data_IF_997045575348
#
_entry.id   IF_997045575348
#
_cell.length_a   1.000
_cell.length_b   1.000
_cell.length_c   1.000
_cell.angle_alpha   90.00
_cell.angle_beta   90.00
_cell.angle_gamma   90.00
#
_symmetry.space_group_name_H-M   'P 1'
#
loop_
_entity.id
_entity.type
_entity.pdbx_description
1 polymer ?
#
# COMPACT_ATOMS: atom_id res chain seq x y z
N UNK A 1 -44.15 -23.30 25.93
CA UNK A 1 -44.68 -23.18 24.50
C UNK A 1 -44.41 -21.52 24.62
N UNK A 2 -44.45 -20.87 25.67
CA UNK A 2 -45.21 -19.44 25.76
C UNK A 2 -43.52 -18.44 25.82
N UNK A 3 -42.11 -18.92 26.19
CA UNK A 3 -41.21 -18.83 26.29
C UNK A 3 -40.52 -19.02 24.85
N UNK A 4 -41.01 -19.55 23.59
CA UNK A 4 -40.45 -19.38 22.95
C UNK A 4 -41.22 -18.09 21.66
N UNK A 5 -41.95 -18.28 21.75
CA UNK A 5 -42.74 -17.13 20.65
C UNK A 5 -42.41 -16.03 21.58
N UNK A 6 -42.15 -15.32 22.79
CA UNK A 6 -41.44 -14.16 23.09
C UNK A 6 -40.09 -13.87 22.64
N UNK A 7 -38.99 -15.29 22.39
CA UNK A 7 -38.07 -15.08 21.94
C UNK A 7 -37.92 -14.52 20.42
N UNK A 8 -38.32 -14.99 19.48
CA UNK A 8 -39.24 -15.09 18.12
C UNK A 8 -39.22 -13.48 17.66
N UNK A 9 -40.45 -13.09 18.89
CA UNK A 9 -41.04 -11.56 18.68
C UNK A 9 -39.70 -10.34 19.15
N UNK A 10 -38.82 -10.69 20.17
CA UNK A 10 -37.99 -10.14 20.34
C UNK A 10 -36.76 -9.89 19.38
N UNK A 11 -36.60 -11.09 18.50
CA UNK A 11 -35.29 -11.14 17.33
C UNK A 11 -35.77 -10.29 16.18
N UNK A 12 -37.38 -10.51 15.88
CA UNK A 12 -38.37 -9.31 14.90
C UNK A 12 -38.49 -8.01 15.41
N UNK A 13 -37.96 -7.84 16.61
CA UNK A 13 -38.13 -6.60 16.94
C UNK A 13 -36.38 -5.61 16.62
N UNK A 14 -35.52 -6.81 16.38
CA UNK A 14 -34.49 -6.55 16.83
C UNK A 14 -33.99 -6.28 15.62
N UNK A 15 -34.41 -6.76 14.60
CA UNK A 15 -34.32 -6.67 13.32
C UNK A 15 -35.24 -5.25 12.49
N UNK A 16 -36.03 -4.87 12.60
CA UNK A 16 -37.02 -3.85 12.58
C UNK A 16 -35.99 -2.61 13.45
N UNK A 17 -35.74 -2.86 14.81
CA UNK A 17 -34.68 -1.71 15.15
C UNK A 17 -33.13 -1.93 14.22
N UNK A 18 -32.96 -2.67 13.76
CA UNK A 18 -31.47 -2.28 13.40
C UNK A 18 -31.62 -1.81 11.97
N UNK A 19 -32.93 -2.08 11.08
CA UNK A 19 -33.51 -1.47 9.83
C UNK A 19 -33.37 0.03 10.11
N UNK A 20 -34.01 0.10 10.98
CA UNK A 20 -34.67 2.06 11.25
C UNK A 20 -33.73 2.27 11.54
N UNK A 21 -32.27 2.24 12.36
CA UNK A 21 -31.55 2.63 13.07
C UNK A 21 -30.55 2.67 12.02
N UNK A 22 -30.29 1.91 10.88
CA UNK A 22 -29.38 2.26 9.78
C UNK A 22 -29.95 3.09 8.89
N UNK A 23 -31.32 2.98 8.77
CA UNK A 23 -32.13 4.00 7.91
C UNK A 23 -31.95 5.60 8.23
N UNK A 24 -32.00 5.84 9.66
CA UNK A 24 -31.86 7.07 10.16
C UNK A 24 -29.93 7.58 10.02
N UNK A 25 -29.14 6.99 10.34
CA UNK A 25 -27.27 6.82 10.45
C UNK A 25 -26.49 6.18 9.33
N UNK A 26 -26.84 5.66 8.36
CA UNK A 26 -26.17 4.79 7.25
C UNK A 26 -25.07 3.91 8.58
N UNK A 27 -25.47 3.20 9.23
CA UNK A 27 -24.01 2.63 9.95
C UNK A 27 -24.45 1.36 10.00
N UNK A 28 -23.02 0.71 8.99
CA UNK A 28 -23.19 -0.53 8.58
C UNK A 28 -23.51 -1.72 9.90
N UNK A 29 -23.04 -1.30 11.49
CA UNK A 29 -22.72 -2.10 12.14
C UNK A 29 -24.48 -2.74 12.18
N UNK A 30 -25.47 -1.67 12.26
CA UNK A 30 -26.93 -2.27 12.67
C UNK A 30 -27.74 -2.81 11.56
N UNK A 31 -27.16 -2.54 10.46
CA UNK A 31 -27.55 -4.04 9.44
C UNK A 31 -26.62 -5.33 9.16
N UNK A 32 -25.77 -4.79 10.02
CA UNK A 32 -25.00 -6.59 10.93
C UNK A 32 -25.82 -7.27 11.52
N UNK A 33 -26.44 -6.23 12.75
CA UNK A 33 -27.08 -6.42 14.23
C UNK A 33 -28.38 -7.46 13.44
N UNK A 34 -28.79 -6.40 12.58
CA UNK A 34 -30.02 -7.26 11.82
C UNK A 34 -30.19 -8.10 11.41
N UNK A 35 -29.31 -8.63 10.34
CA UNK A 35 -28.67 -9.74 9.86
C UNK A 35 -28.12 -11.11 10.48
N UNK A 36 -27.74 -10.51 11.84
CA UNK A 36 -27.43 -11.66 12.99
C UNK A 36 -28.77 -12.20 13.58
N UNK A 37 -29.87 -11.06 13.76
CA UNK A 37 -31.11 -11.75 14.39
C UNK A 37 -31.82 -12.31 13.22
N UNK A 38 -31.60 -12.27 12.16
CA UNK A 38 -32.26 -13.01 11.11
C UNK A 38 -31.74 -14.64 11.06
N UNK A 39 -30.40 -14.63 11.20
CA UNK A 39 -29.86 -15.68 11.57
C UNK A 39 -30.38 -16.70 12.55
N UNK A 40 -30.51 -16.11 13.69
CA UNK A 40 -30.76 -16.27 14.74
C UNK A 40 -32.40 -16.76 14.54
N UNK A 41 -33.34 -16.14 13.85
CA UNK A 41 -34.71 -16.58 13.32
C UNK A 41 -34.73 -17.85 12.58
N UNK A 42 -33.68 -17.77 11.64
CA UNK A 42 -33.53 -19.18 10.97
C UNK A 42 -33.30 -20.31 11.80
N UNK A 43 -32.24 -20.36 12.55
CA UNK A 43 -31.92 -21.15 13.63
C UNK A 43 -33.18 -21.73 14.79
N UNK A 44 -33.74 -20.71 15.17
CA UNK A 44 -35.30 -21.14 16.15
C UNK A 44 -36.27 -21.65 15.15
N UNK A 45 -36.11 -21.34 13.43
CA UNK A 45 -36.95 -22.09 12.76
C UNK A 45 -36.76 -23.59 12.77
N UNK A 46 -35.80 -23.97 12.63
CA UNK A 46 -34.92 -25.26 12.87
C UNK A 46 -35.37 -26.27 13.53
N UNK A 47 -35.11 -25.66 15.14
CA UNK A 47 -35.37 -25.92 16.16
C UNK A 47 -37.16 -26.23 16.80
N UNK A 48 -37.40 -25.22 16.50
CA UNK A 48 -38.73 -24.88 16.93
C UNK A 48 -39.84 -24.59 15.87
N UNK A 49 -39.76 -25.54 14.59
CA UNK A 49 -41.07 -24.78 13.70
C UNK A 49 -42.50 -24.12 13.93
N UNK A 50 -43.18 -24.86 14.82
CA UNK A 50 -44.07 -24.81 14.95
C UNK A 50 -44.47 -23.24 15.94
N UNK A 51 -43.50 -22.63 16.82
CA UNK A 51 -43.30 -21.61 17.34
C UNK A 51 -42.74 -20.27 16.46
N UNK A 52 -42.12 -20.66 15.62
CA UNK A 52 -41.93 -19.46 14.53
C UNK A 52 -43.07 -19.84 13.45
N UNK A 53 -43.91 -20.42 12.94
CA UNK A 53 -44.85 -20.57 11.64
C UNK A 53 -45.21 -19.46 12.06
N UNK A 54 -46.14 -19.22 12.90
CA UNK A 54 -47.06 -17.94 12.93
C UNK A 54 -46.49 -16.70 12.64
N UNK A 55 -45.25 -16.15 12.60
CA UNK A 55 -44.42 -15.42 12.32
C UNK A 55 -43.84 -15.51 11.07
N UNK A 56 -43.79 -16.37 10.41
CA UNK A 56 -43.17 -16.76 9.17
C UNK A 56 -42.79 -15.74 8.07
N UNK A 57 -44.43 -14.76 7.35
CA UNK A 57 -44.25 -13.61 6.48
C UNK A 57 -43.88 -12.69 7.17
N UNK A 58 -43.82 -12.64 8.11
CA UNK A 58 -42.71 -10.99 8.80
C UNK A 58 -41.69 -11.55 8.70
N UNK A 59 -40.92 -12.11 9.17
CA UNK A 59 -39.36 -12.74 9.10
C UNK A 59 -38.90 -13.20 7.90
N UNK A 60 -39.68 -13.63 6.94
CA UNK A 60 -39.47 -12.97 5.47
C UNK A 60 -39.46 -11.56 4.81
N UNK A 61 -40.24 -10.98 4.90
CA UNK A 61 -40.29 -9.33 4.60
C UNK A 61 -39.05 -8.80 5.14
N UNK A 62 -38.99 -9.14 6.69
CA UNK A 62 -37.63 -8.80 7.56
C UNK A 62 -36.42 -8.58 6.87
N UNK A 63 -36.08 -10.06 6.48
CA UNK A 63 -35.20 -10.72 5.51
C UNK A 63 -35.09 -10.26 4.16
N UNK A 64 -35.69 -9.93 3.59
CA UNK A 64 -35.77 -9.40 2.05
C UNK A 64 -35.18 -7.85 2.61
N UNK A 65 -36.00 -7.27 3.77
CA UNK A 65 -35.80 -6.06 3.35
C UNK A 65 -34.11 -5.60 3.52
N UNK A 66 -33.78 -6.55 4.77
CA UNK A 66 -32.38 -6.40 5.43
C UNK A 66 -31.16 -6.49 4.21
N UNK A 67 -31.60 -7.63 3.24
CA UNK A 67 -30.80 -7.93 1.86
C UNK A 67 -30.63 -7.14 0.94
N UNK A 68 -32.08 -6.21 0.53
CA UNK A 68 -31.62 -5.10 -0.17
C UNK A 68 -31.53 -3.91 0.50
N UNK A 69 -30.70 -3.93 1.37
CA UNK A 69 -30.38 -2.76 1.90
C UNK A 69 -28.96 -3.25 2.02
N UNK A 70 -28.26 -4.53 2.29
CA UNK A 70 -27.24 -5.24 2.34
C UNK A 70 -26.55 -4.61 1.04
N UNK A 71 -27.85 -5.22 -0.15
CA UNK A 71 -27.15 -5.20 -1.72
C UNK A 71 -26.99 -3.98 -2.10
N UNK A 72 -27.87 -3.03 -1.43
CA UNK A 72 -28.04 -1.44 -2.17
C UNK A 72 -26.34 -1.03 -1.28
N UNK A 73 -25.84 -1.18 -0.47
CA UNK A 73 -24.48 -0.94 -0.04
C UNK A 73 -23.32 -1.11 -0.12
N UNK A 74 -23.53 -2.31 -0.51
CA UNK A 74 -22.16 -2.98 -1.24
C UNK A 74 -22.17 -2.31 -2.78
N UNK A 75 -22.90 -2.47 -3.60
CA UNK A 75 -22.90 -1.50 -4.88
C UNK A 75 -22.41 -0.50 -4.65
N UNK A 76 -23.07 1.26 -3.53
CA UNK A 76 -22.48 2.16 -3.62
C UNK A 76 -21.22 1.64 -2.89
N UNK A 77 -20.86 1.13 -1.82
CA UNK A 77 -19.59 1.27 -1.32
C UNK A 77 -18.38 0.91 -2.29
N UNK A 78 -18.62 -0.34 -3.50
CA UNK A 78 -17.25 -0.90 -4.29
C UNK A 78 -17.39 0.56 -5.34
N UNK A 79 -18.60 1.22 -5.80
CA UNK A 79 -18.43 2.24 -6.43
C UNK A 79 -17.81 3.32 -6.19
N UNK A 80 -18.12 4.29 -4.88
CA UNK A 80 -17.17 5.15 -4.24
C UNK A 80 -15.70 4.54 -4.14
N UNK A 81 -15.56 3.17 -4.04
CA UNK A 81 -13.97 3.15 -3.81
C UNK A 81 -13.08 2.90 -4.96
N UNK A 82 -14.02 2.39 -6.27
CA UNK A 82 -13.87 2.49 -7.70
C UNK A 82 -13.35 3.71 -7.91
N UNK A 83 -14.23 5.18 -8.02
CA UNK A 83 -14.03 6.38 -8.34
C UNK A 83 -12.73 6.98 -7.24
N UNK A 84 -12.73 6.54 -5.90
CA UNK A 84 -11.49 6.93 -5.37
C UNK A 84 -10.17 6.74 -5.85
N UNK A 85 -10.26 5.15 -6.41
CA UNK A 85 -8.76 4.42 -6.42
C UNK A 85 -8.26 5.26 -7.89
N UNK A 86 -9.65 5.44 -8.91
CA UNK A 86 -9.50 6.22 -9.88
C UNK A 86 -8.79 7.82 -9.88
N UNK A 87 -9.34 8.23 -8.95
CA UNK A 87 -8.37 9.64 -8.46
C UNK A 87 -7.04 9.35 -7.63
N UNK A 88 -6.82 8.54 -7.36
CA UNK A 88 -5.13 8.03 -6.53
C UNK A 88 -4.46 7.78 -7.50
N UNK A 89 -5.08 7.50 -8.77
CA UNK A 89 -4.11 6.61 -10.08
C UNK A 89 -3.72 8.08 -10.76
N UNK A 90 -5.28 9.42 -11.17
CA UNK A 90 -4.74 10.12 -12.36
C UNK A 90 -3.51 11.18 -10.80
N UNK A 91 -4.00 11.67 -9.40
CA UNK A 91 -3.27 12.46 -8.67
C UNK A 91 -1.43 11.71 -8.64
N UNK A 92 -1.56 10.25 -8.80
CA UNK A 92 -0.32 9.70 -9.02
C UNK A 92 0.44 9.99 -10.97
N UNK A 93 -0.31 10.26 -11.57
CA UNK A 93 0.03 10.65 -13.07
C UNK A 93 0.33 11.72 -13.18
N UNK A 94 -0.14 12.53 -12.55
CA UNK A 94 -0.01 13.80 -12.42
C UNK A 94 1.33 14.51 -11.35
N UNK A 95 1.38 13.92 -10.52
CA UNK A 95 2.92 13.80 -9.77
C UNK A 95 3.43 13.26 -10.16
N UNK A 96 3.68 12.54 -11.20
CA UNK A 96 4.82 11.85 -11.79
C UNK A 96 5.50 12.88 -13.24
N UNK A 97 4.50 13.51 -13.74
CA UNK A 97 4.45 14.71 -14.61
C UNK A 97 5.29 15.70 -14.22
N UNK A 98 5.05 16.00 -12.96
CA UNK A 98 5.16 16.90 -12.15
C UNK A 98 6.41 17.26 -12.07
N UNK A 99 6.88 15.98 -11.09
CA UNK A 99 8.06 15.36 -10.91
C UNK A 99 9.18 15.56 -11.90
N UNK A 100 8.84 14.98 -13.10
CA UNK A 100 9.62 15.27 -14.24
C UNK A 100 10.00 16.11 -15.00
N UNK A 101 9.00 16.88 -14.66
CA UNK A 101 9.34 18.71 -15.31
C UNK A 101 10.00 19.49 -14.53
N UNK A 102 10.18 19.10 -13.23
CA UNK A 102 10.72 19.50 -11.89
C UNK A 102 12.05 19.42 -11.96
N UNK A 103 12.26 18.16 -12.51
CA UNK A 103 13.97 17.49 -12.90
C UNK A 103 14.06 17.74 -13.71
N UNK A 104 13.62 18.48 -15.29
CA UNK A 104 13.80 18.69 -16.19
C UNK A 104 14.40 20.23 -15.96
N UNK A 105 13.79 20.78 -15.42
CA UNK A 105 13.81 22.34 -14.89
C UNK A 105 15.14 22.60 -14.41
N UNK A 106 15.54 21.62 -13.45
CA UNK A 106 16.74 21.42 -11.99
C UNK A 106 17.85 21.56 -13.52
N UNK A 107 17.70 20.33 -13.98
CA UNK A 107 18.63 19.53 -15.51
C UNK A 107 18.99 21.16 -16.09
N UNK A 108 17.84 21.89 -16.60
CA UNK A 108 18.44 22.86 -17.33
C UNK A 108 19.05 23.90 -16.58
N UNK A 109 18.85 24.46 -15.69
CA UNK A 109 19.91 25.13 -14.51
C UNK A 109 20.94 24.77 -14.58
N UNK A 110 21.82 23.24 -14.21
CA UNK A 110 22.67 22.55 -14.00
C UNK A 110 23.74 22.75 -13.10
N UNK A 111 22.88 23.82 -11.99
CA UNK A 111 23.08 24.10 -10.70
C UNK A 111 23.41 22.68 -9.61
N UNK A 112 24.33 22.39 -8.65
CA UNK A 112 24.30 21.39 -7.59
C UNK A 112 22.81 21.87 -7.27
N UNK A 113 22.46 22.70 -6.68
CA UNK A 113 21.52 22.87 -5.80
C UNK A 113 20.09 23.43 -6.13
N UNK A 114 19.16 23.53 -7.02
CA UNK A 114 17.91 24.46 -7.46
C UNK A 114 17.17 24.38 -6.58
N UNK A 115 16.07 25.75 -6.52
CA UNK A 115 15.09 26.03 -5.96
C UNK A 115 13.84 25.89 -6.83
N UNK A 116 12.75 25.77 -6.71
CA UNK A 116 11.51 25.32 -7.58
C UNK A 116 11.09 25.67 -6.45
N UNK A 117 10.46 27.20 -6.11
CA UNK A 117 9.18 27.60 -5.53
C UNK A 117 9.45 26.95 -4.10
N UNK A 118 8.35 25.95 -3.93
CA UNK A 118 8.67 25.11 -2.43
C UNK A 118 9.40 23.85 -2.66
N UNK A 119 9.98 23.12 -3.72
CA UNK A 119 10.82 22.27 -4.03
C UNK A 119 12.36 22.60 -4.14
N UNK A 120 13.03 21.81 -3.31
CA UNK A 120 14.65 21.54 -3.36
C UNK A 120 14.95 20.63 -4.29
N UNK A 121 15.42 20.87 -5.85
CA UNK A 121 15.99 19.84 -6.52
C UNK A 121 17.65 20.20 -5.96
N UNK A 122 18.15 18.58 -6.07
CA UNK A 122 20.01 18.31 -5.58
C UNK A 122 20.32 17.75 -6.22
N UNK A 123 21.16 18.23 -7.20
CA UNK A 123 21.75 17.24 -7.93
C UNK A 123 22.97 16.35 -7.50
N UNK A 124 23.01 15.24 -7.28
CA UNK A 124 23.67 14.24 -7.11
C UNK A 124 24.30 13.33 -8.20
N UNK A 125 25.75 13.24 -8.25
CA UNK A 125 26.26 12.01 -9.02
C UNK A 125 25.65 10.92 -8.70
N UNK A 126 25.43 10.03 -9.50
CA UNK A 126 25.51 8.65 -9.03
C UNK A 126 26.16 7.94 -9.89
N UNK A 127 26.91 6.66 -9.36
CA UNK A 127 27.65 5.92 -10.25
C UNK A 127 26.81 4.64 -10.69
N UNK A 128 27.08 4.55 -11.92
CA UNK A 128 26.63 3.74 -13.09
C UNK A 128 27.46 2.49 -13.08
N UNK A 129 27.20 1.62 -12.76
CA UNK A 129 28.08 0.34 -13.09
C UNK A 129 27.86 -0.62 -14.52
N UNK A 130 28.66 -1.19 -14.77
CA UNK A 130 29.08 -1.43 -16.02
C UNK A 130 27.71 -2.53 -15.85
N UNK A 131 26.88 -3.23 -16.90
CA UNK A 131 26.42 -4.26 -17.54
C UNK A 131 26.21 -5.33 -16.64
N UNK A 132 25.59 -6.27 -16.64
CA UNK A 132 26.47 -7.47 -15.29
C UNK A 132 27.22 -8.33 -16.22
N UNK A 133 26.28 -8.78 -17.80
CA UNK A 133 27.55 -9.70 -18.62
C UNK A 133 28.03 -9.00 -19.28
N UNK A 134 29.22 -7.42 -19.05
CA UNK A 134 29.97 -6.84 -19.36
C UNK A 134 31.20 -7.49 -19.26
N UNK A 135 32.41 -7.30 -20.18
CA UNK A 135 33.08 -7.57 -19.39
C UNK A 135 33.95 -6.45 -18.51
N UNK A 136 33.72 -5.50 -18.79
CA UNK A 136 33.92 -4.16 -17.29
C UNK A 136 33.09 -4.51 -16.09
N UNK A 137 32.27 -5.43 -15.96
CA UNK A 137 32.19 -5.63 -14.66
C UNK A 137 32.91 -7.00 -13.92
N UNK A 138 32.92 -7.61 -15.33
CA UNK A 138 33.93 -8.70 -14.72
C UNK A 138 35.54 -8.51 -14.26
N UNK A 139 35.61 -7.30 -15.21
CA UNK A 139 37.24 -6.76 -14.16
C UNK A 139 36.66 -6.13 -13.23
N UNK A 140 35.91 -4.93 -12.91
CA UNK A 140 35.45 -4.52 -12.00
C UNK A 140 35.62 -5.47 -10.78
N UNK A 141 34.76 -6.91 -10.69
CA UNK A 141 34.56 -7.69 -10.19
C UNK A 141 35.54 -8.35 -9.51
N UNK A 142 36.64 -8.67 -10.30
CA UNK A 142 38.04 -9.29 -10.40
C UNK A 142 38.76 -8.30 -9.24
N UNK A 143 38.96 -6.76 -9.44
CA UNK A 143 39.52 -5.96 -8.98
C UNK A 143 38.83 -5.72 -7.49
N UNK A 144 37.87 -6.14 -7.46
CA UNK A 144 37.65 -5.91 -5.65
C UNK A 144 37.69 -7.20 -4.90
N UNK A 145 37.86 -8.65 -5.76
CA UNK A 145 38.02 -9.88 -5.13
C UNK A 145 39.81 -9.20 -4.89
N UNK A 146 40.58 -9.02 -5.71
CA UNK A 146 42.33 -8.32 -5.67
C UNK A 146 42.17 -8.08 -4.28
N UNK A 147 41.40 -6.87 -4.43
CA UNK A 147 41.55 -6.14 -2.66
C UNK A 147 40.66 -6.61 -1.33
N UNK A 148 40.56 -8.08 -1.64
CA UNK A 148 39.60 -8.69 -0.40
C UNK A 148 38.47 -7.69 0.33
N UNK A 149 38.09 -6.74 -0.88
CA UNK A 149 36.74 -6.15 -0.70
C UNK A 149 35.60 -6.34 -1.49
N UNK A 150 35.28 -7.37 -2.33
CA UNK A 150 34.21 -8.19 -3.00
C UNK A 150 32.64 -8.25 -1.61
N UNK A 151 33.17 -9.26 -0.57
CA UNK A 151 32.10 -9.23 0.15
C UNK A 151 31.69 -7.82 0.86
N UNK A 152 32.14 -6.88 1.20
CA UNK A 152 31.33 -5.80 1.35
C UNK A 152 30.66 -4.80 0.48
N UNK A 153 31.06 -5.36 -0.80
CA UNK A 153 30.45 -4.61 -2.01
C UNK A 153 29.75 -5.94 -2.73
N UNK A 154 29.02 -6.86 -1.97
CA UNK A 154 28.35 -7.68 -2.54
C UNK A 154 26.84 -7.20 -3.38
N UNK A 155 26.58 -8.07 -4.42
CA UNK A 155 25.72 -7.79 -5.66
C UNK A 155 26.00 -6.04 -6.16
N UNK A 156 27.18 -5.75 -6.18
CA UNK A 156 27.90 -4.63 -6.07
C UNK A 156 26.65 -3.66 -6.25
N UNK A 157 26.16 -3.31 -5.08
CA UNK A 157 25.12 -1.92 -4.50
C UNK A 157 26.41 -0.97 -5.02
N UNK A 158 25.63 -0.03 -5.95
CA UNK A 158 26.12 1.20 -6.65
C UNK A 158 26.00 2.39 -5.62
N UNK A 159 25.21 2.21 -4.31
CA UNK A 159 25.49 3.76 -3.53
C UNK A 159 26.63 3.52 -2.81
N UNK A 160 26.72 2.07 -2.06
CA UNK A 160 28.03 1.70 -1.06
C UNK A 160 29.43 2.07 -1.86
N UNK A 161 29.41 1.74 -3.45
CA UNK A 161 30.40 1.69 -3.95
C UNK A 161 30.91 3.12 -4.25
N UNK A 162 29.99 3.84 -4.54
CA UNK A 162 30.14 5.29 -4.91
C UNK A 162 30.54 6.25 -3.45
N UNK A 163 29.39 5.92 -2.35
CA UNK A 163 30.13 6.27 -0.64
C UNK A 163 31.35 6.11 -0.91
N UNK A 164 32.06 4.72 -0.78
CA UNK A 164 33.23 4.45 -0.90
C UNK A 164 34.05 5.26 -1.46
N UNK A 165 33.83 5.64 -2.69
CA UNK A 165 34.34 6.19 -3.88
C UNK A 165 34.81 7.07 -3.32
N UNK A 166 33.71 8.30 -3.68
CA UNK A 166 33.85 9.99 -2.87
C UNK A 166 34.35 10.17 -1.57
N UNK A 167 34.16 9.42 -0.54
CA UNK A 167 34.50 9.42 0.75
C UNK A 167 36.33 8.99 0.17
N UNK A 168 36.92 8.46 -0.73
CA UNK A 168 38.64 8.30 -0.72
C UNK A 168 38.72 7.22 0.07
N UNK A 169 38.07 6.32 0.17
CA UNK A 169 38.03 4.65 0.96
C UNK A 169 38.98 4.01 -0.01
N UNK A 170 38.88 4.00 -1.18
CA UNK A 170 38.96 2.92 -2.01
C UNK A 170 40.53 3.50 -2.18
N UNK A 171 41.39 1.91 -2.54
CA UNK A 171 42.76 1.73 -2.97
C UNK A 171 42.69 2.81 -4.06
N UNK A 172 44.70 3.48 -4.31
CA UNK A 172 45.04 4.16 -5.65
C UNK A 172 43.71 3.57 -7.07
N UNK A 173 44.44 2.00 -7.19
CA UNK A 173 44.23 1.51 -8.18
C UNK A 173 42.69 0.95 -8.52
N UNK A 174 41.78 0.43 -6.92
CA UNK A 174 40.56 0.10 -6.85
C UNK A 174 39.96 1.93 -7.57
N UNK A 175 40.07 2.93 -7.20
CA UNK A 175 39.34 3.92 -7.39
C UNK A 175 39.78 4.53 -8.95
N UNK A 176 41.28 4.15 -9.61
CA UNK A 176 41.29 4.07 -11.12
C UNK A 176 40.68 3.04 -11.51
N UNK A 177 40.11 1.77 -11.55
CA UNK A 177 39.59 1.01 -11.32
C UNK A 177 38.10 1.21 -11.81
N UNK A 178 37.28 2.05 -10.95
CA UNK A 178 36.16 2.58 -10.68
C UNK A 178 35.71 3.95 -11.67
N UNK A 179 36.71 4.71 -11.48
CA UNK A 179 36.44 6.02 -11.88
C UNK A 179 36.76 5.80 -13.98
N UNK A 180 37.61 4.18 -14.17
CA UNK A 180 37.53 3.83 -16.00
C UNK A 180 36.15 3.27 -16.18
N UNK A 181 35.62 2.07 -15.14
CA UNK A 181 34.70 1.70 -16.02
C UNK A 181 33.46 1.94 -15.14
N UNK A 182 32.90 2.88 -14.48
CA UNK A 182 31.57 3.03 -14.40
C UNK A 182 31.68 4.32 -14.84
N UNK A 183 30.59 4.84 -15.07
CA UNK A 183 30.19 5.66 -15.84
C UNK A 183 29.80 6.61 -14.62
N UNK A 184 28.86 8.05 -14.89
CA UNK A 184 28.62 8.91 -13.42
C UNK A 184 27.23 9.44 -14.61
N UNK A 185 25.83 9.50 -14.23
CA UNK A 185 25.17 9.96 -14.55
C UNK A 185 24.34 11.19 -13.62
N UNK A 186 24.10 12.19 -14.16
CA UNK A 186 23.74 13.28 -13.29
C UNK A 186 22.21 12.77 -12.68
N UNK A 187 21.62 12.43 -11.07
CA UNK A 187 20.44 12.31 -10.94
C UNK A 187 20.01 13.73 -9.78
N UNK A 188 18.41 14.03 -9.73
CA UNK A 188 18.24 14.88 -9.37
C UNK A 188 17.27 14.49 -7.99
N UNK A 189 17.91 14.66 -6.75
CA UNK A 189 16.65 14.35 -5.92
C UNK A 189 16.13 15.65 -5.38
N UNK A 190 14.67 15.40 -5.78
CA UNK A 190 13.56 16.71 -5.35
C UNK A 190 12.90 16.28 -3.86
N UNK A 191 12.86 17.53 -3.01
CA UNK A 191 13.01 17.79 -1.62
C UNK A 191 12.21 18.47 -1.38
N UNK A 192 10.80 18.52 -0.62
CA UNK A 192 10.14 19.79 -0.36
C UNK A 192 10.46 20.98 0.81
N UNK A 193 11.11 21.72 0.33
CA UNK A 193 11.83 22.75 1.71
C UNK A 193 10.52 23.33 2.85
N UNK A 194 10.67 22.56 3.43
CA UNK A 194 10.16 22.53 4.92
C UNK A 194 8.42 23.06 4.98
N UNK A 195 7.84 22.58 5.98
CA UNK A 195 8.32 21.85 7.23
C UNK A 195 7.04 20.52 7.98
N UNK A 196 7.36 19.50 7.87
CA UNK A 196 7.26 18.81 9.21
C UNK A 196 8.53 17.47 8.98
N UNK A 197 9.46 18.06 9.34
CA UNK A 197 10.53 17.22 10.73
C UNK A 197 9.84 16.29 11.43
N UNK A 198 9.15 14.92 11.14
CA UNK A 198 9.37 13.57 12.06
C UNK A 198 10.57 14.16 12.78
N UNK A 199 10.86 14.02 14.04
CA UNK A 199 11.85 13.83 14.98
C UNK A 199 12.13 12.23 14.89
N UNK A 200 13.65 12.17 14.14
CA UNK A 200 14.32 10.77 14.50
C UNK A 200 14.58 10.81 15.22
N UNK A 201 13.80 10.28 16.08
CA UNK A 201 14.01 9.53 17.57
C UNK A 201 14.69 7.93 16.97
N UNK A 202 16.22 8.07 17.59
CA UNK A 202 16.53 6.44 17.51
C UNK A 202 16.26 6.18 19.01
N UNK A 203 15.66 5.19 18.99
CA UNK A 203 16.03 4.12 19.71
C UNK A 203 15.67 2.68 19.06
N UNK A 204 16.57 1.69 19.60
CA UNK A 204 16.05 0.14 18.79
C UNK A 204 15.12 -0.65 19.35
N UNK A 205 14.24 -1.10 19.09
CA UNK A 205 13.19 -2.08 19.37
C UNK A 205 12.16 -3.05 18.78
N UNK A 206 12.46 -4.25 18.01
CA UNK A 206 11.78 -5.70 18.00
C UNK A 206 10.46 -5.08 17.45
N UNK A 207 10.61 -6.48 16.35
CA UNK A 207 9.83 -7.50 15.93
C UNK A 207 8.35 -6.70 15.74
N UNK A 208 7.53 -7.11 14.11
CA UNK A 208 6.15 -7.40 14.12
C UNK A 208 6.30 -6.85 12.65
N UNK A 209 5.50 -7.89 11.89
CA UNK A 209 5.28 -7.85 11.18
C UNK A 209 4.15 -7.00 10.02
N UNK A 210 5.00 -6.76 8.98
CA UNK A 210 4.53 -5.64 8.15
C UNK A 210 4.04 -7.02 6.62
N UNK A 211 2.58 -7.55 6.34
CA UNK A 211 2.61 -8.25 5.73
C UNK A 211 2.32 -7.04 4.24
N UNK A 212 3.06 -7.34 3.16
CA UNK A 212 3.08 -6.88 1.87
C UNK A 212 1.77 -7.06 1.44
N UNK A 213 1.00 -6.01 0.79
CA UNK A 213 -0.39 -6.20 0.38
C UNK A 213 0.08 -6.69 -1.41
N UNK A 214 1.54 -6.92 -2.03
CA UNK A 214 1.79 -7.69 -2.92
C UNK A 214 2.12 -8.69 -3.01
N UNK A 215 1.43 -9.87 -1.83
CA UNK A 215 1.30 -11.38 -2.39
C UNK A 215 -0.49 -11.71 -2.51
N UNK A 216 -1.61 -10.83 -2.98
CA UNK A 216 -2.77 -10.93 -3.29
C UNK A 216 -2.82 -11.52 -4.60
N UNK A 217 -1.89 -10.62 -5.75
CA UNK A 217 -2.18 -11.21 -7.34
C UNK A 217 -0.80 -12.17 -7.87
N UNK A 218 -1.21 -13.70 -7.95
CA UNK A 218 -0.32 -14.39 -8.00
C UNK A 218 -0.06 -14.51 -9.72
N UNK A 219 1.19 -15.19 -10.13
CA UNK A 219 1.07 -15.06 -11.51
C UNK A 219 0.26 -16.00 -12.58
N UNK A 220 -0.64 -15.29 -13.56
CA UNK A 220 -1.27 -15.80 -14.38
C UNK A 220 -0.27 -16.68 -15.16
N UNK A 221 -0.16 -18.19 -14.94
CA UNK A 221 0.15 -18.99 -15.42
C UNK A 221 -0.85 -19.88 -15.76
N UNK A 222 -0.81 -19.99 -17.28
CA UNK A 222 -1.35 -21.16 -18.42
C UNK A 222 -2.76 -21.44 -18.88
N UNK A 223 -3.44 -20.66 -19.91
CA UNK A 223 -3.51 -22.50 -20.91
C UNK A 223 -3.91 -21.37 -22.18
#
# INVERSE_FOLDING_TARGET
>A
MIASQAKVEAECERVEAGLAQFTRQGNLTELGDAQDAIETLRELYRAQPASVAPHLERIKRLADAVREEIVAQQDALAAEYAAVAQEEMRLAERKRKLRAALVEACRVHGDKVVQVGAVRGTRLSSLRLPPAKSPGRAELEQRLRDAGRYDEFTMLAAAKLQSAFQRGQLSVELSAAVSRLCGTEPNYRLVLADGTERPRSAEQGNAGASHSLEELLGPDEES
#
